data_IF_961006335659
#
_entry.id   IF_961006335659
#
_cell.length_a   1.000
_cell.length_b   1.000
_cell.length_c   1.000
_cell.angle_alpha   90.00
_cell.angle_beta   90.00
_cell.angle_gamma   90.00
#
_symmetry.space_group_name_H-M   'P 1'
#
loop_
_entity.id
_entity.type
_entity.pdbx_description
1 polymer ?
#
# COMPACT_ATOMS: atom_id res chain seq x y z
N UNK A 1 22.00 -20.10 5.64
CA UNK A 1 21.90 -20.61 4.53
C UNK A 1 21.55 -21.83 3.92
N UNK A 2 21.43 -22.91 5.21
CA UNK A 2 20.48 -24.62 4.80
C UNK A 2 19.44 -24.48 4.22
N UNK A 3 18.75 -23.38 4.48
CA UNK A 3 17.18 -23.62 3.62
C UNK A 3 17.30 -23.18 2.18
N UNK A 4 17.55 -22.09 1.82
CA UNK A 4 17.68 -21.91 0.38
C UNK A 4 18.47 -22.66 -0.26
N UNK A 5 19.55 -23.97 0.16
CA UNK A 5 19.99 -24.59 -0.45
C UNK A 5 19.16 -25.78 -0.85
N UNK A 6 17.80 -25.74 0.01
CA UNK A 6 17.14 -27.42 -0.13
C UNK A 6 16.11 -26.45 -1.18
N UNK A 7 15.52 -25.23 -1.48
CA UNK A 7 14.84 -24.90 -2.47
C UNK A 7 15.79 -25.11 -3.86
N UNK A 8 16.57 -24.74 -3.97
CA UNK A 8 17.53 -24.79 -5.51
C UNK A 8 17.36 -26.73 -6.27
N UNK A 9 17.71 -27.02 -4.47
CA UNK A 9 17.51 -28.82 -4.73
C UNK A 9 16.60 -29.04 -5.51
N UNK A 10 15.44 -28.80 -4.96
CA UNK A 10 13.86 -29.05 -5.48
C UNK A 10 13.82 -28.87 -7.35
N UNK A 11 14.21 -27.79 -7.31
CA UNK A 11 14.21 -27.47 -8.70
C UNK A 11 15.20 -28.32 -9.79
N UNK A 12 16.21 -28.81 -9.55
CA UNK A 12 17.35 -29.71 -10.42
C UNK A 12 16.44 -31.27 -10.65
N UNK A 13 15.66 -31.60 -9.33
CA UNK A 13 14.77 -32.70 -9.50
C UNK A 13 13.84 -33.21 -10.53
N UNK A 14 13.22 -31.93 -10.85
CA UNK A 14 12.03 -32.17 -11.52
C UNK A 14 12.37 -32.14 -13.21
N UNK A 15 13.54 -31.75 -13.56
CA UNK A 15 14.03 -32.02 -15.02
C UNK A 15 14.65 -33.34 -15.51
N UNK A 16 14.62 -34.47 -14.33
CA UNK A 16 15.58 -35.99 -14.99
C UNK A 16 14.67 -37.27 -14.83
N UNK A 17 13.10 -36.93 -14.86
CA UNK A 17 12.56 -38.31 -15.64
C UNK A 17 11.66 -38.40 -16.87
N UNK A 18 13.07 -38.99 -17.76
CA UNK A 18 12.44 -39.84 -18.67
C UNK A 18 11.94 -41.08 -18.65
N UNK A 19 10.75 -41.06 -19.16
CA UNK A 19 9.74 -42.27 -19.35
C UNK A 19 10.66 -43.20 -20.41
N UNK A 20 10.66 -44.60 -20.76
CA UNK A 20 11.03 -45.13 -21.80
C UNK A 20 10.02 -46.04 -22.31
N UNK A 21 9.91 -46.25 -23.30
CA UNK A 21 8.57 -47.38 -23.83
C UNK A 21 8.11 -46.88 -25.26
N UNK A 22 8.91 -47.80 -26.35
CA UNK A 22 8.07 -47.95 -27.52
C UNK A 22 6.87 -48.84 -27.70
N UNK A 23 6.31 -48.59 -29.04
CA UNK A 23 5.50 -49.60 -29.37
C UNK A 23 5.09 -49.24 -30.73
N UNK A 24 4.62 -50.30 -31.84
CA UNK A 24 5.10 -50.50 -33.49
C UNK A 24 3.96 -50.16 -33.59
N UNK A 25 4.07 -49.68 -34.95
CA UNK A 25 2.00 -49.35 -35.91
C UNK A 25 1.83 -50.40 -36.36
N UNK A 26 0.46 -51.16 -36.60
CA UNK A 26 -0.25 -51.77 -37.55
C UNK A 26 -1.36 -51.28 -37.76
N UNK A 27 -1.81 -50.83 -39.05
CA UNK A 27 -2.63 -51.59 -40.16
C UNK A 27 -4.54 -51.36 -39.74
N UNK A 28 -5.17 -50.87 -40.29
CA UNK A 28 -6.13 -50.69 -41.14
C UNK A 28 -7.80 -51.02 -40.60
N UNK A 29 -8.64 -50.38 -40.65
CA UNK A 29 -9.89 -50.93 -41.63
C UNK A 29 -10.51 -49.93 -41.93
N UNK A 30 -11.15 -49.12 -43.13
CA UNK A 30 -12.61 -48.18 -42.82
C UNK A 30 -13.97 -49.43 -42.93
N UNK A 31 -14.79 -48.80 -42.03
CA UNK A 31 -16.39 -48.91 -42.65
C UNK A 31 -17.02 -47.81 -42.00
N UNK A 32 -17.35 -47.28 -43.33
CA UNK A 32 -18.56 -46.54 -43.30
C UNK A 32 -19.93 -46.56 -42.14
N UNK A 33 -19.94 -46.05 -41.19
CA UNK A 33 -21.62 -45.35 -40.78
C UNK A 33 -21.83 -44.23 -40.81
N UNK A 34 -23.05 -43.95 -41.50
CA UNK A 34 -23.61 -42.55 -41.16
C UNK A 34 -24.36 -42.55 -40.06
N UNK A 35 -24.46 -41.86 -38.94
CA UNK A 35 -25.47 -41.60 -38.05
C UNK A 35 -25.10 -40.51 -37.39
N UNK A 36 -26.26 -39.26 -37.94
CA UNK A 36 -26.45 -38.31 -37.62
C UNK A 36 -26.90 -38.16 -36.09
N UNK A 37 -26.20 -37.50 -35.30
CA UNK A 37 -26.16 -37.66 -33.61
C UNK A 37 -26.11 -35.89 -33.27
N UNK A 38 -27.35 -35.28 -33.53
CA UNK A 38 -27.46 -34.16 -33.28
C UNK A 38 -27.22 -33.77 -31.33
N UNK A 39 -25.92 -33.54 -31.29
CA UNK A 39 -25.47 -33.27 -29.73
C UNK A 39 -25.86 -31.76 -29.10
N UNK A 40 -27.30 -31.74 -28.62
CA UNK A 40 -27.86 -30.97 -27.82
C UNK A 40 -26.86 -30.35 -26.93
N UNK A 41 -26.30 -28.75 -26.98
CA UNK A 41 -25.29 -28.40 -26.34
C UNK A 41 -26.04 -27.86 -24.95
N UNK A 42 -25.93 -28.74 -24.16
CA UNK A 42 -26.53 -28.34 -22.76
C UNK A 42 -25.81 -27.16 -22.17
N UNK A 43 -26.14 -25.50 -22.45
CA UNK A 43 -26.34 -24.33 -21.62
C UNK A 43 -26.56 -24.53 -20.15
N UNK A 44 -25.56 -25.24 -19.15
CA UNK A 44 -25.78 -24.87 -18.08
C UNK A 44 -25.89 -23.28 -17.58
N UNK A 45 -26.61 -22.85 -17.43
CA UNK A 45 -26.88 -21.46 -16.78
C UNK A 45 -26.34 -21.48 -15.38
N UNK A 46 -25.61 -20.30 -14.79
CA UNK A 46 -24.89 -20.09 -13.67
C UNK A 46 -26.58 -20.13 -12.50
N UNK A 47 -27.74 -20.45 -12.81
CA UNK A 47 -29.00 -20.73 -11.71
C UNK A 47 -29.26 -21.69 -11.77
N UNK A 48 -28.96 -22.78 -12.58
CA UNK A 48 -29.24 -24.44 -12.39
C UNK A 48 -27.86 -24.92 -11.61
N UNK A 49 -26.87 -24.24 -11.56
CA UNK A 49 -25.38 -24.51 -11.04
C UNK A 49 -25.58 -24.28 -9.31
N UNK A 50 -26.38 -23.19 -8.95
CA UNK A 50 -26.51 -22.65 -7.57
C UNK A 50 -27.81 -23.61 -6.96
N UNK A 51 -28.67 -24.35 -7.92
CA UNK A 51 -30.25 -25.43 -7.18
C UNK A 51 -28.99 -26.19 -7.02
N UNK A 52 -27.83 -27.24 -7.27
CA UNK A 52 -27.65 -28.59 -6.76
C UNK A 52 -26.65 -28.48 -5.98
N UNK A 53 -26.70 -27.54 -5.25
CA UNK A 53 -25.72 -27.48 -3.85
C UNK A 53 -26.78 -26.96 -2.17
N UNK A 54 -27.52 -27.08 -2.43
CA UNK A 54 -28.52 -26.73 -1.51
C UNK A 54 -28.24 -26.06 -0.32
N UNK A 55 -27.86 -24.74 -0.75
CA UNK A 55 -27.36 -23.74 0.34
C UNK A 55 -28.25 -22.56 -0.23
N UNK A 56 -29.44 -22.32 0.46
CA UNK A 56 -29.97 -21.02 0.12
C UNK A 56 -28.98 -19.68 0.64
N UNK A 57 -28.33 -19.12 0.26
CA UNK A 57 -27.45 -18.20 1.20
C UNK A 57 -28.82 -16.82 0.62
N UNK A 58 -29.45 -16.22 1.20
CA UNK A 58 -30.58 -15.20 1.29
C UNK A 58 -29.34 -14.19 0.95
N UNK A 59 -28.88 -13.58 -0.48
CA UNK A 59 -28.30 -12.20 -0.26
C UNK A 59 -28.97 -10.68 0.23
N UNK A 60 -28.89 -10.09 1.10
CA UNK A 60 -29.64 -8.63 1.76
C UNK A 60 -30.00 -8.26 0.22
N UNK A 61 -31.00 -7.95 0.29
CA UNK A 61 -31.31 -6.41 -0.36
C UNK A 61 -30.25 -5.24 -0.81
N UNK A 62 -29.64 -5.18 -1.81
CA UNK A 62 -28.93 -3.87 -1.40
C UNK A 62 -29.80 -2.95 -2.69
N UNK A 63 -30.45 -2.04 -2.30
CA UNK A 63 -31.31 -0.60 -2.98
C UNK A 63 -30.20 0.45 -3.99
N UNK A 64 -28.66 -0.04 -4.31
CA UNK A 64 -27.75 0.53 -4.80
C UNK A 64 -27.73 -0.11 -6.11
N UNK A 65 -28.11 -1.61 -6.35
CA UNK A 65 -28.01 -2.13 -7.66
C UNK A 65 -29.36 -1.65 -8.60
N UNK A 66 -28.83 -0.91 -9.20
CA UNK A 66 -29.69 -0.79 -10.64
C UNK A 66 -30.32 -1.16 -11.67
N UNK A 67 -31.30 -1.84 -11.70
CA UNK A 67 -31.97 -2.46 -12.37
C UNK A 67 -31.89 -1.60 -13.74
N UNK A 68 -31.85 -2.93 -14.43
CA UNK A 68 -31.36 -2.39 -16.44
C UNK A 68 -32.23 -2.31 -16.43
N UNK A 69 -33.44 -1.02 -17.24
CA UNK A 69 -34.21 -0.70 -18.23
C UNK A 69 -34.37 0.65 -18.79
N UNK A 70 -34.37 0.82 -19.79
CA UNK A 70 -35.03 1.81 -20.95
C UNK A 70 -34.06 3.21 -21.21
N UNK A 71 -33.55 3.08 -22.56
CA UNK A 71 -32.81 4.40 -22.74
C UNK A 71 -33.65 5.61 -22.91
N UNK A 72 -32.38 6.68 -22.48
CA UNK A 72 -33.03 8.14 -23.11
C UNK A 72 -31.48 8.83 -23.10
N UNK A 73 -31.33 9.13 -24.03
CA UNK A 73 -30.56 9.98 -24.42
C UNK A 73 -30.01 11.03 -23.93
N UNK A 74 -28.92 10.98 -22.99
CA UNK A 74 -28.57 12.09 -21.79
C UNK A 74 -26.96 11.98 -21.95
N UNK A 75 -25.94 12.15 -22.34
CA UNK A 75 -24.75 12.67 -22.32
C UNK A 75 -23.97 12.15 -21.13
N UNK A 76 -23.51 11.12 -21.53
CA UNK A 76 -22.82 10.37 -19.87
C UNK A 76 -22.21 11.76 -19.10
N UNK A 77 -22.60 12.05 -18.22
CA UNK A 77 -21.80 12.96 -17.22
C UNK A 77 -20.79 12.06 -16.74
N UNK A 78 -19.76 13.12 -17.22
CA UNK A 78 -18.35 12.30 -17.12
C UNK A 78 -18.43 11.99 -15.44
N UNK A 79 -18.48 10.81 -15.01
CA UNK A 79 -18.30 10.44 -13.60
C UNK A 79 -17.06 11.19 -12.43
N UNK A 80 -17.44 11.85 -11.54
CA UNK A 80 -16.53 12.32 -10.81
C UNK A 80 -14.93 11.40 -10.73
N UNK A 81 -13.85 12.32 -10.69
CA UNK A 81 -12.75 11.68 -10.57
C UNK A 81 -12.39 11.08 -8.95
N UNK A 82 -11.87 10.15 -9.18
CA UNK A 82 -11.74 9.11 -7.00
C UNK A 82 -10.83 10.19 -6.60
N UNK A 83 -11.26 9.77 -5.42
CA UNK A 83 -10.38 10.13 -4.49
C UNK A 83 -9.30 9.50 -3.97
N UNK A 84 -8.43 10.12 -3.70
CA UNK A 84 -7.14 8.68 -3.46
C UNK A 84 -6.66 9.47 -2.18
N UNK A 85 -5.87 8.18 -1.71
CA UNK A 85 -5.13 8.02 -0.53
C UNK A 85 -3.47 7.77 -0.57
N UNK A 86 -3.01 9.17 0.13
CA UNK A 86 -1.49 8.29 -0.01
C UNK A 86 -0.69 8.61 1.31
N UNK A 87 0.11 8.09 1.60
CA UNK A 87 0.76 8.04 3.26
C UNK A 87 2.47 7.99 2.47
N UNK A 88 3.35 8.90 2.96
CA UNK A 88 4.72 8.84 2.88
C UNK A 88 5.62 9.04 4.43
N UNK A 89 6.39 8.04 4.58
CA UNK A 89 7.05 8.04 6.07
C UNK A 89 8.03 8.10 5.99
N UNK A 90 8.79 9.01 6.91
CA UNK A 90 10.29 8.42 7.43
C UNK A 90 10.23 8.34 8.59
N UNK A 91 11.06 7.79 9.23
CA UNK A 91 11.90 7.45 9.93
C UNK A 91 12.85 8.01 11.05
N UNK A 92 12.68 8.55 12.58
CA UNK A 92 14.10 9.11 13.44
C UNK A 92 13.10 10.63 13.49
N UNK A 93 12.33 10.90 13.09
CA UNK A 93 11.50 12.22 13.35
C UNK A 93 12.19 13.44 12.41
N UNK A 94 12.23 15.02 13.17
CA UNK A 94 12.56 15.76 12.50
C UNK A 94 12.90 16.87 12.96
N UNK A 95 13.95 17.56 12.44
CA UNK A 95 14.70 19.01 13.56
C UNK A 95 13.53 19.81 14.05
N UNK A 96 13.56 20.00 15.04
CA UNK A 96 12.40 20.33 16.88
C UNK A 96 12.26 21.54 16.22
N UNK A 97 12.94 22.58 16.03
CA UNK A 97 13.25 23.89 15.68
C UNK A 97 12.76 24.31 14.27
N UNK A 98 12.40 23.43 13.34
CA UNK A 98 12.13 23.45 11.75
C UNK A 98 10.90 22.79 11.33
N UNK A 99 10.37 21.82 12.02
CA UNK A 99 8.96 21.40 11.71
C UNK A 99 7.79 21.98 12.69
N UNK A 100 7.42 23.37 11.80
CA UNK A 100 6.16 24.16 11.82
C UNK A 100 5.76 24.68 10.97
N UNK A 101 4.27 24.91 11.44
CA UNK A 101 3.57 26.01 9.95
C UNK A 101 2.60 26.48 11.31
N UNK A 102 2.69 28.02 10.44
CA UNK A 102 1.74 28.82 11.51
C UNK A 102 0.90 29.55 10.03
N UNK A 103 0.08 30.36 10.64
CA UNK A 103 -1.15 31.18 9.85
C UNK A 103 -2.07 30.19 8.89
N UNK A 104 -2.37 30.96 7.64
CA UNK A 104 -3.59 30.50 6.87
C UNK A 104 -2.86 30.87 5.64
N UNK A 105 -3.71 29.90 4.40
CA UNK A 105 -3.80 29.97 2.82
C UNK A 105 -2.59 30.63 2.49
N UNK A 106 -2.18 31.69 1.55
CA UNK A 106 -1.13 32.46 1.34
C UNK A 106 -0.09 32.81 2.41
N UNK A 107 -0.97 33.38 3.31
CA UNK A 107 0.29 33.91 3.95
C UNK A 107 0.53 33.32 5.36
N UNK A 108 0.42 31.69 5.17
CA UNK A 108 1.12 30.18 6.16
C UNK A 108 2.90 30.58 5.77
N UNK A 109 3.17 30.92 7.02
CA UNK A 109 4.60 30.50 6.99
C UNK A 109 4.76 28.99 7.21
N UNK A 110 6.34 28.98 6.84
CA UNK A 110 6.05 27.43 6.98
C UNK A 110 7.99 27.08 7.64
N UNK A 111 8.38 26.42 8.69
CA UNK A 111 9.81 26.22 8.97
C UNK A 111 10.49 25.43 8.29
N UNK A 112 11.87 25.83 8.15
CA UNK A 112 13.01 25.05 7.04
C UNK A 112 12.58 23.67 6.61
N UNK A 113 12.43 22.95 7.41
CA UNK A 113 11.63 21.71 7.09
C UNK A 113 10.60 21.30 6.26
N UNK A 114 9.92 22.69 5.97
CA UNK A 114 8.53 22.32 4.84
C UNK A 114 8.47 23.73 4.21
N UNK A 115 10.01 24.05 4.29
CA UNK A 115 9.51 24.95 2.71
C UNK A 115 9.52 24.66 1.36
N UNK A 116 10.31 23.66 1.07
CA UNK A 116 9.81 22.57 -0.39
C UNK A 116 8.08 22.54 -0.49
N UNK A 117 7.62 22.78 0.63
CA UNK A 117 5.54 22.77 0.30
C UNK A 117 5.13 24.36 0.07
N UNK A 118 5.96 24.94 0.18
CA UNK A 118 5.61 26.89 0.09
C UNK A 118 4.40 26.88 -1.28
N UNK A 119 4.72 26.33 -2.47
CA UNK A 119 4.21 26.49 -3.44
C UNK A 119 2.55 25.97 -3.25
N UNK A 120 2.52 25.06 -2.20
CA UNK A 120 1.06 24.50 -1.92
C UNK A 120 0.38 24.85 -0.45
N UNK A 121 0.84 25.76 0.04
CA UNK A 121 0.13 26.65 1.00
C UNK A 121 -1.42 26.23 1.18
N UNK A 122 -2.36 26.85 -0.17
CA UNK A 122 -3.82 26.87 0.12
C UNK A 122 -4.14 25.04 0.11
N UNK A 123 -3.23 24.15 -0.44
CA UNK A 123 -3.43 22.51 0.01
C UNK A 123 -3.18 21.94 0.77
N UNK A 124 -2.42 22.83 1.70
CA UNK A 124 -1.44 22.12 2.97
C UNK A 124 -2.56 21.98 3.75
N UNK A 125 -2.60 20.86 4.87
CA UNK A 125 -3.02 21.04 6.29
C UNK A 125 -2.37 20.28 7.30
N UNK A 126 -1.53 21.34 8.35
CA UNK A 126 -0.48 21.21 8.72
C UNK A 126 -1.07 20.71 10.44
N UNK A 127 -1.36 19.19 10.88
CA UNK A 127 -1.82 18.93 11.78
C UNK A 127 -0.61 18.91 13.40
N UNK A 128 -0.96 19.54 14.44
CA UNK A 128 0.02 19.24 15.77
C UNK A 128 -0.44 18.59 16.99
N UNK A 129 0.39 17.97 17.20
CA UNK A 129 0.02 17.54 18.90
C UNK A 129 -0.86 16.51 18.50
N UNK A 130 -1.08 15.36 16.92
CA UNK A 130 -1.49 13.86 17.60
C UNK A 130 -0.60 13.41 17.66
N UNK A 131 -0.84 11.68 18.25
CA UNK A 131 0.24 10.87 18.64
C UNK A 131 -0.99 9.27 19.15
N UNK A 132 -0.39 8.46 18.81
CA UNK A 132 -0.94 6.69 19.33
C UNK A 132 -0.64 6.60 20.68
N UNK A 133 -1.61 6.13 21.77
CA UNK A 133 -1.25 5.65 22.93
C UNK A 133 -0.48 4.36 22.95
N UNK A 134 -0.71 3.60 22.06
CA UNK A 134 0.11 2.22 22.16
C UNK A 134 1.52 2.60 21.49
N UNK A 135 1.93 3.39 21.07
CA UNK A 135 3.10 3.76 20.32
C UNK A 135 4.27 4.37 21.93
N UNK A 136 3.51 4.74 22.95
CA UNK A 136 4.40 5.34 24.00
C UNK A 136 4.63 4.12 24.87
N UNK A 137 4.35 2.81 24.88
CA UNK A 137 4.54 1.62 25.24
C UNK A 137 5.52 0.99 24.24
N UNK A 138 6.30 0.10 25.37
CA UNK A 138 7.10 -0.85 24.35
C UNK A 138 8.25 0.10 23.98
N UNK A 139 9.22 -0.72 23.15
CA UNK A 139 10.51 0.23 22.48
C UNK A 139 10.10 0.90 21.29
N UNK A 140 11.16 2.00 21.66
CA UNK A 140 10.51 3.23 20.38
C UNK A 140 11.16 2.94 19.15
N UNK A 141 12.44 2.46 18.80
CA UNK A 141 13.06 2.24 17.48
C UNK A 141 12.01 1.00 16.86
N UNK A 142 12.29 -0.61 18.10
CA UNK A 142 11.76 -1.56 17.21
C UNK A 142 9.79 -1.67 17.42
N UNK A 143 9.14 -0.75 18.13
CA UNK A 143 7.56 -0.85 17.71
C UNK A 143 7.23 0.07 17.29
N UNK A 144 7.50 1.91 17.78
CA UNK A 144 6.55 2.94 17.17
C UNK A 144 6.18 2.75 15.47
N UNK A 145 7.03 2.50 14.72
CA UNK A 145 6.46 2.57 13.34
C UNK A 145 5.71 1.33 13.16
N UNK A 146 5.77 0.38 13.59
CA UNK A 146 4.99 -0.97 13.17
C UNK A 146 3.24 -0.98 13.52
N UNK A 147 2.74 0.58 14.55
CA UNK A 147 1.63 0.66 15.39
C UNK A 147 1.31 2.03 14.79
N UNK A 148 2.12 2.46 13.94
CA UNK A 148 2.34 4.04 13.33
C UNK A 148 0.19 4.11 12.60
N UNK A 149 0.16 3.27 11.34
CA UNK A 149 -0.94 3.50 11.01
C UNK A 149 -2.30 2.49 11.45
N UNK A 150 -2.06 1.75 12.72
CA UNK A 150 -3.44 1.17 13.62
C UNK A 150 -3.70 1.28 14.35
N UNK A 151 -2.96 1.64 15.53
CA UNK A 151 -2.89 2.66 17.18
C UNK A 151 -3.13 1.14 17.62
N UNK A 152 -2.56 0.61 17.63
CA UNK A 152 -2.98 -0.88 18.02
C UNK A 152 -2.02 -1.41 18.78
N UNK A 153 -1.74 -2.12 20.02
CA UNK A 153 -1.04 -2.42 20.92
C UNK A 153 0.22 -3.92 19.87
N UNK A 154 1.55 -3.49 20.59
CA UNK A 154 2.46 -4.51 19.86
C UNK A 154 3.14 -5.53 20.52
N UNK A 155 3.03 -6.74 19.97
CA UNK A 155 3.36 -7.95 20.87
C UNK A 155 5.04 -7.93 20.43
N UNK A 156 5.04 -8.14 21.39
CA UNK A 156 6.63 -8.70 22.73
C UNK A 156 7.02 -10.06 22.56
N UNK A 157 8.51 -10.49 22.35
CA UNK A 157 8.46 -12.49 22.50
C UNK A 157 8.78 -13.18 21.42
N UNK A 158 8.62 -12.28 20.51
CA UNK A 158 9.23 -12.91 18.98
C UNK A 158 7.78 -13.41 17.81
N UNK A 159 6.28 -13.27 19.32
CA UNK A 159 5.04 -12.98 17.73
C UNK A 159 5.00 -11.46 17.46
N UNK A 160 4.32 -12.06 16.23
CA UNK A 160 4.09 -10.50 15.85
C UNK A 160 2.41 -10.41 15.99
N UNK A 161 2.31 -8.95 16.16
CA UNK A 161 0.75 -8.55 15.89
C UNK A 161 0.79 -6.75 16.44
N UNK A 162 -0.20 -6.49 15.27
CA UNK A 162 -0.25 -4.95 15.18
C UNK A 162 -2.04 -4.81 15.29
N UNK A 163 -2.40 -3.98 14.32
CA UNK A 163 -3.79 -4.21 13.74
C UNK A 163 -3.63 -3.57 12.49
N UNK A 164 -4.99 -4.11 11.42
CA UNK A 164 -5.00 -3.68 10.00
C UNK A 164 -4.77 -2.20 9.98
N UNK A 165 -4.28 -1.85 9.67
CA UNK A 165 -3.73 -0.38 9.12
C UNK A 165 -4.89 0.02 8.56
N UNK A 166 -5.03 1.89 8.48
CA UNK A 166 -5.80 2.45 7.84
C UNK A 166 -5.62 2.03 6.32
N UNK A 167 -4.62 2.47 5.61
CA UNK A 167 -4.78 1.98 4.33
C UNK A 167 -5.40 0.44 3.82
N UNK A 168 -4.83 -0.27 4.49
CA UNK A 168 -5.16 -1.83 4.40
C UNK A 168 -6.72 -1.97 4.00
N UNK A 169 -7.50 -1.28 5.58
CA UNK A 169 -8.65 -1.20 5.67
C UNK A 169 -9.59 -0.79 3.99
N UNK A 170 -8.88 0.70 3.75
CA UNK A 170 -9.53 1.34 2.69
C UNK A 170 -8.93 0.03 1.64
N UNK A 171 -8.05 -0.36 1.44
CA UNK A 171 -7.97 -1.57 0.10
C UNK A 171 -8.98 -2.30 0.37
N UNK A 172 -9.02 -3.14 1.34
CA UNK A 172 -10.62 -3.89 1.68
C UNK A 172 -11.74 -3.43 1.67
N UNK A 173 -12.01 -2.35 1.01
CA UNK A 173 -13.16 -1.66 0.95
C UNK A 173 -13.34 -1.09 -0.17
N UNK A 174 -12.63 0.23 0.11
CA UNK A 174 -12.27 1.20 -1.20
C UNK A 174 -11.37 0.75 -2.23
N UNK A 175 -10.49 -0.08 -2.16
CA UNK A 175 -9.69 -0.56 -3.15
C UNK A 175 -9.82 -1.14 -4.02
N UNK A 176 -11.12 -1.89 -3.93
CA UNK A 176 -11.66 -2.99 -4.65
C UNK A 176 -11.49 -2.83 -5.95
N UNK A 177 -12.35 -1.79 -6.46
CA UNK A 177 -12.53 -1.18 -7.81
C UNK A 177 -11.48 -0.88 -8.65
N UNK A 178 -10.15 -1.16 -8.21
CA UNK A 178 -8.85 -1.05 -8.75
C UNK A 178 -7.92 -1.90 -9.23
N UNK A 179 -7.17 -2.25 -10.01
CA UNK A 179 -6.45 -3.11 -10.24
C UNK A 179 -5.57 -3.69 -9.16
N UNK A 180 -4.96 -2.91 -8.89
CA UNK A 180 -4.14 -2.75 -7.22
C UNK A 180 -4.87 -2.23 -6.06
N UNK A 181 -5.54 -3.20 -5.06
CA UNK A 181 -6.09 -2.18 -4.05
C UNK A 181 -5.47 -1.55 -3.22
N UNK A 182 -4.25 -1.71 -3.04
CA UNK A 182 -2.91 -1.12 -2.55
C UNK A 182 -1.41 -1.12 -3.16
N UNK A 183 -1.18 -0.26 -2.87
CA UNK A 183 0.63 0.08 -3.50
C UNK A 183 1.36 0.29 -2.29
N UNK A 184 1.91 -1.00 -1.62
CA UNK A 184 2.93 -0.39 -0.45
C UNK A 184 4.29 -0.44 -0.84
N UNK A 185 4.97 0.05 -0.74
CA UNK A 185 6.55 0.36 -1.16
C UNK A 185 7.07 1.17 0.02
N UNK A 186 8.47 0.84 -0.75
CA UNK A 186 9.55 1.24 0.17
C UNK A 186 11.06 1.38 -0.39
N UNK A 187 11.89 2.37 0.70
CA UNK A 187 13.21 2.48 -0.31
C UNK A 187 14.06 1.96 0.53
N UNK A 188 13.88 0.80 1.27
CA UNK A 188 14.93 0.19 2.29
C UNK A 188 13.91 -0.93 2.72
N UNK A 189 15.22 -1.89 2.61
CA UNK A 189 14.30 -3.73 2.61
C UNK A 189 13.99 -3.96 4.12
N UNK A 190 13.04 -4.57 4.36
CA UNK A 190 12.26 -4.99 5.74
C UNK A 190 13.89 -5.48 6.88
N UNK A 191 14.09 -5.49 8.43
CA UNK A 191 14.81 -6.53 8.67
C UNK A 191 14.16 -7.06 9.55
N UNK A 192 14.62 -8.50 9.20
CA UNK A 192 13.96 -9.48 10.08
C UNK A 192 14.52 -10.19 11.02
N UNK A 193 14.94 -9.32 11.68
CA UNK A 193 15.74 -9.78 12.80
C UNK A 193 15.02 -9.16 14.51
N UNK A 194 15.81 -9.42 15.84
CA UNK A 194 14.68 -9.41 16.87
C UNK A 194 15.86 -7.83 17.37
N UNK A 195 15.41 -7.12 17.77
CA UNK A 195 15.63 -6.40 18.69
C UNK A 195 14.91 -5.27 20.18
N UNK A 196 15.74 -5.99 21.16
CA UNK A 196 14.94 -5.24 22.71
C UNK A 196 13.41 -6.29 22.47
N UNK A 197 13.62 -7.30 22.45
CA UNK A 197 12.55 -8.32 22.53
C UNK A 197 11.66 -8.32 21.67
N UNK A 198 11.69 -7.10 20.52
CA UNK A 198 10.28 -6.59 19.42
C UNK A 198 11.16 -7.31 18.34
N UNK A 199 10.25 -8.05 17.59
CA UNK A 199 10.42 -7.88 16.15
C UNK A 199 10.55 -6.80 14.96
N UNK A 200 11.98 -6.73 14.21
CA UNK A 200 12.31 -5.57 13.56
C UNK A 200 11.47 -5.04 12.16
N UNK A 201 10.39 -6.27 12.32
CA UNK A 201 9.54 -6.15 11.39
C UNK A 201 8.34 -5.34 11.77
N UNK A 202 8.90 -4.88 12.67
CA UNK A 202 7.71 -3.14 13.00
C UNK A 202 8.32 -2.44 12.95
N UNK A 203 9.85 -1.93 12.72
CA UNK A 203 10.59 -0.88 12.51
C UNK A 203 10.30 -1.19 10.99
N UNK A 204 9.93 -2.00 9.89
CA UNK A 204 9.67 -2.13 8.33
C UNK A 204 8.77 -1.63 7.84
N UNK A 205 7.87 -2.09 8.81
CA UNK A 205 6.86 -2.24 7.85
C UNK A 205 5.94 -0.92 8.90
N UNK A 206 4.86 -0.10 7.80
CA UNK A 206 3.63 0.56 8.60
C UNK A 206 2.23 0.15 8.10
N UNK A 207 2.43 -0.40 6.97
CA UNK A 207 1.40 -1.44 6.50
C UNK A 207 0.82 -2.95 7.04
N UNK A 208 -0.15 -2.84 7.47
CA UNK A 208 -0.73 -4.34 8.15
C UNK A 208 -2.26 -4.63 7.43
N UNK A 209 -1.97 -5.92 6.52
CA UNK A 209 -3.11 -6.22 5.35
C UNK A 209 -4.00 -7.18 6.81
N UNK A 210 -3.48 -7.50 8.17
CA UNK A 210 -4.17 -8.28 9.26
C UNK A 210 -3.20 -7.62 10.30
N UNK A 211 -4.25 -8.14 11.28
CA UNK A 211 -3.29 -8.35 13.10
C UNK A 211 -2.00 -8.70 12.86
N UNK A 212 -1.99 -9.78 12.32
CA UNK A 212 -0.59 -10.35 12.60
C UNK A 212 0.48 -10.47 10.74
N UNK A 213 0.15 -9.86 10.10
CA UNK A 213 0.18 -9.58 8.84
C UNK A 213 0.43 -8.57 8.07
N UNK A 214 2.48 -8.57 8.19
CA UNK A 214 2.33 -7.62 7.54
C UNK A 214 2.34 -6.89 6.41
N UNK A 215 2.18 -6.05 5.41
CA UNK A 215 1.37 -6.08 4.13
C UNK A 215 3.17 -6.22 3.18
N UNK A 216 3.29 -7.08 2.32
CA UNK A 216 4.42 -6.88 1.52
C UNK A 216 5.17 -5.69 0.81
N UNK A 217 6.36 -5.08 1.40
CA UNK A 217 6.83 -3.84 0.67
C UNK A 217 7.68 -4.13 -0.11
N UNK A 218 7.30 -3.32 -1.12
CA UNK A 218 8.00 -3.54 -2.48
C UNK A 218 9.02 -2.78 -2.51
N UNK A 219 9.74 -2.88 -3.05
CA UNK A 219 11.48 -1.83 -2.97
C UNK A 219 12.24 -2.11 -4.16
N UNK A 220 11.79 -2.97 -4.87
CA UNK A 220 12.42 -2.96 -6.60
C UNK A 220 11.73 -1.85 -7.66
N UNK A 221 12.04 -1.18 -7.98
CA UNK A 221 11.02 -0.30 -8.96
C UNK A 221 10.77 -0.74 -9.93
N UNK A 222 11.23 -1.69 -10.56
CA UNK A 222 10.51 -2.37 -12.11
C UNK A 222 9.42 -3.40 -11.64
N UNK A 223 9.91 -4.10 -10.08
CA UNK A 223 7.91 -5.12 -9.64
C UNK A 223 7.55 -4.47 -9.68
N UNK A 224 7.44 -2.91 -8.95
CA UNK A 224 6.41 -2.46 -8.72
C UNK A 224 5.91 -1.52 -9.98
N UNK A 225 6.51 -1.11 -10.91
CA UNK A 225 6.06 -1.25 -12.13
C UNK A 225 5.36 -2.11 -12.68
N UNK A 226 5.97 -3.54 -12.83
CA UNK A 226 5.18 -4.14 -13.43
C UNK A 226 3.99 -4.65 -12.91
N UNK A 227 3.63 -4.26 -11.40
CA UNK A 227 2.44 -4.96 -10.30
C UNK A 227 1.44 -3.66 -10.49
N UNK A 228 1.77 -2.76 -11.23
CA UNK A 228 0.55 -1.63 -11.95
C UNK A 228 0.39 -2.22 -13.47
N UNK A 229 1.08 -2.54 -14.20
CA UNK A 229 1.19 -2.50 -15.45
C UNK A 229 1.01 -4.02 -16.57
N UNK A 230 1.45 -5.09 -15.78
CA UNK A 230 2.18 -6.02 -16.50
C UNK A 230 0.49 -6.77 -16.68
N UNK A 231 0.03 -7.25 -17.62
CA UNK A 231 -1.06 -7.93 -18.07
C UNK A 231 -0.94 -9.50 -18.50
N UNK A 232 0.04 -9.83 -18.24
CA UNK A 232 0.06 -11.19 -18.15
C UNK A 232 0.08 -12.23 -16.65
N UNK A 233 -0.87 -12.62 -16.68
CA UNK A 233 -1.18 -13.98 -15.84
C UNK A 233 -1.51 -14.83 -16.11
N UNK A 234 -1.00 -15.99 -16.40
CA UNK A 234 -1.10 -17.21 -17.59
C UNK A 234 -2.07 -17.81 -16.70
N UNK A 235 -2.79 -18.71 -17.03
CA UNK A 235 -3.82 -19.64 -16.87
C UNK A 235 -3.14 -20.50 -15.61
N UNK A 236 -1.25 -20.85 -16.62
CA UNK A 236 -0.57 -21.74 -15.75
C UNK A 236 -0.22 -21.17 -14.40
N UNK A 237 0.13 -19.98 -14.52
CA UNK A 237 0.78 -19.10 -12.85
C UNK A 237 -0.44 -19.57 -11.48
N UNK A 238 -2.07 -19.66 -11.79
CA UNK A 238 -2.74 -19.84 -11.07
C UNK A 238 -3.05 -21.29 -10.48
N UNK A 239 -2.18 -22.60 -11.70
CA UNK A 239 -2.32 -23.75 -10.94
C UNK A 239 -0.99 -23.86 -10.06
N UNK A 240 0.14 -22.81 -10.75
CA UNK A 240 1.41 -23.39 -9.47
C UNK A 240 1.44 -22.53 -8.30
N UNK A 241 0.48 -21.53 -8.19
CA UNK A 241 0.18 -20.37 -6.88
C UNK A 241 -0.74 -21.38 -6.07
N UNK A 242 -1.77 -22.25 -6.57
CA UNK A 242 -2.42 -23.11 -5.63
C UNK A 242 -1.30 -24.12 -4.95
N UNK A 243 -0.63 -25.07 -5.74
CA UNK A 243 0.01 -25.84 -5.15
C UNK A 243 1.61 -25.33 -3.99
N UNK A 244 1.92 -24.33 -4.40
CA UNK A 244 2.63 -23.52 -3.56
C UNK A 244 1.81 -23.11 -1.96
N UNK A 245 0.98 -22.85 -1.99
CA UNK A 245 -0.46 -22.47 -0.91
C UNK A 245 -0.35 -24.02 -0.56
N UNK A 246 -0.55 -24.85 -1.43
CA UNK A 246 -0.61 -25.83 -0.64
C UNK A 246 0.37 -26.83 0.56
N UNK A 247 1.63 -26.65 -0.34
CA UNK A 247 3.24 -26.87 0.24
C UNK A 247 3.60 -26.05 1.36
N UNK A 248 2.97 -24.74 1.46
CA UNK A 248 3.29 -23.55 2.02
C UNK A 248 2.62 -24.32 3.54
N UNK A 249 1.12 -24.24 3.42
CA UNK A 249 0.90 -24.76 5.01
C UNK A 249 1.36 -26.35 5.43
N UNK A 250 1.61 -27.08 4.56
CA UNK A 250 1.97 -28.02 5.24
C UNK A 250 3.67 -27.79 5.89
N UNK A 251 4.50 -27.10 5.37
CA UNK A 251 5.86 -26.27 5.67
C UNK A 251 5.67 -25.79 7.12
N UNK A 252 4.16 -24.81 7.16
CA UNK A 252 4.09 -24.04 8.80
C UNK A 252 4.12 -24.79 9.88
N UNK A 253 3.93 -26.19 9.92
CA UNK A 253 3.59 -27.03 10.98
C UNK A 253 5.11 -27.70 11.35
N UNK A 254 5.94 -27.27 10.34
CA UNK A 254 7.43 -28.05 10.58
C UNK A 254 8.47 -26.74 11.24
N UNK A 255 8.36 -25.61 10.82
CA UNK A 255 9.15 -24.02 11.21
C UNK A 255 9.10 -24.07 12.32
N UNK A 256 10.04 -23.00 13.01
CA UNK A 256 9.93 -21.98 13.76
C UNK A 256 8.91 -20.61 13.63
N UNK A 257 8.24 -19.91 14.61
CA UNK A 257 7.81 -18.85 14.83
C UNK A 257 8.22 -18.04 13.57
N UNK A 258 9.90 -17.65 14.02
CA UNK A 258 10.20 -16.41 12.97
C UNK A 258 10.00 -17.08 11.65
N UNK A 259 10.10 -18.18 11.13
CA UNK A 259 10.07 -18.63 10.05
C UNK A 259 8.73 -18.53 9.03
N UNK A 260 7.47 -19.02 10.21
CA UNK A 260 6.31 -19.01 9.87
C UNK A 260 6.09 -17.46 9.75
N UNK A 261 6.81 -16.24 9.94
CA UNK A 261 6.47 -15.37 9.98
C UNK A 261 6.81 -14.56 8.45
N UNK A 262 7.88 -15.36 7.90
CA UNK A 262 8.94 -15.26 6.97
C UNK A 262 7.67 -15.96 5.78
N UNK A 263 6.99 -17.09 6.26
CA UNK A 263 6.20 -17.74 5.47
C UNK A 263 4.83 -17.21 5.07
N UNK A 264 4.19 -16.45 6.01
CA UNK A 264 2.99 -15.25 5.86
C UNK A 264 2.77 -14.43 5.39
N UNK A 265 4.46 -13.89 5.39
CA UNK A 265 4.80 -12.60 4.41
C UNK A 265 4.47 -13.25 3.03
N UNK A 266 5.33 -14.03 2.54
CA UNK A 266 5.62 -15.00 1.38
C UNK A 266 4.15 -15.15 0.80
N UNK A 267 3.48 -16.07 1.78
CA UNK A 267 1.71 -16.45 1.52
C UNK A 267 0.89 -15.08 1.06
N UNK A 268 1.42 -14.06 1.88
CA UNK A 268 0.05 -12.69 1.77
C UNK A 268 0.40 -12.49 0.29
N UNK A 269 2.08 -12.54 -0.33
CA UNK A 269 2.46 -12.31 -1.50
C UNK A 269 1.75 -12.88 -2.63
N UNK A 270 1.82 -14.24 -2.50
CA UNK A 270 1.07 -14.73 -3.13
C UNK A 270 -0.41 -14.71 -3.30
N UNK A 271 -1.05 -14.61 -2.12
CA UNK A 271 -2.27 -14.65 -2.17
C UNK A 271 -2.79 -12.99 -2.87
N UNK A 272 -2.02 -12.06 -2.81
CA UNK A 272 -2.63 -10.52 -3.28
C UNK A 272 -1.90 -10.85 -5.20
N UNK A 273 -1.21 -12.21 -5.28
CA UNK A 273 -1.28 -12.34 -6.90
C UNK A 273 -2.43 -13.00 -7.53
N UNK A 274 -2.57 -13.83 -6.97
CA UNK A 274 -3.66 -14.29 -6.98
C UNK A 274 -5.34 -13.82 -7.18
N UNK A 275 -5.38 -12.89 -6.47
CA UNK A 275 -6.81 -11.56 -6.15
C UNK A 275 -6.07 -10.58 -7.62
N UNK A 276 -4.82 -10.46 -7.87
CA UNK A 276 -5.03 -9.61 -9.13
C UNK A 276 -4.95 -10.77 -10.03
N UNK A 277 -4.99 -11.65 -10.52
CA UNK A 277 -5.50 -12.44 -11.41
C UNK A 277 -6.94 -12.49 -11.51
N UNK A 278 -7.59 -12.99 -10.39
CA UNK A 278 -9.03 -12.86 -10.32
C UNK A 278 -9.99 -11.86 -11.07
N UNK A 279 -9.27 -10.62 -10.60
CA UNK A 279 -9.22 -9.18 -11.37
C UNK A 279 -9.46 -9.26 -12.12
N UNK A 280 -7.86 -9.07 -13.18
CA UNK A 280 -7.70 -8.92 -14.41
C UNK A 280 -8.87 -9.57 -15.13
N UNK A 281 -9.05 -11.28 -14.98
CA UNK A 281 -10.44 -11.97 -15.85
C UNK A 281 -11.85 -11.46 -15.33
N UNK A 282 -11.65 -10.42 -14.42
CA UNK A 282 -13.48 -9.89 -14.49
C UNK A 282 -13.30 -8.66 -14.81
N UNK A 283 -12.92 -8.25 -15.15
CA UNK A 283 -12.88 -6.39 -15.80
C UNK A 283 -13.34 -6.31 -17.16
N UNK A 284 -14.55 -6.17 -17.33
CA UNK A 284 -15.39 -5.44 -18.08
C UNK A 284 -15.00 -4.06 -18.55
N UNK A 285 -15.75 -3.59 -19.49
CA UNK A 285 -15.58 -2.39 -19.55
C UNK A 285 -16.33 -1.77 -18.12
N UNK A 286 -15.19 -0.39 -17.32
CA UNK A 286 -15.29 0.26 -16.29
C UNK A 286 -16.38 1.51 -16.95
N UNK A 287 -17.09 1.26 -15.95
CA UNK A 287 -18.47 2.30 -15.97
C UNK A 287 -18.24 3.61 -15.36
N UNK A 288 -17.88 4.54 -15.85
CA UNK A 288 -18.05 6.25 -15.16
C UNK A 288 -16.30 6.51 -15.51
N UNK A 289 -15.60 7.04 -14.87
CA UNK A 289 -14.65 7.88 -14.61
C UNK A 289 -13.67 7.13 -15.29
N UNK A 290 -12.90 7.88 -16.25
CA UNK A 290 -11.87 6.87 -16.90
C UNK A 290 -10.56 7.89 -16.84
N UNK A 291 -9.27 7.33 -16.69
CA UNK A 291 -7.87 7.87 -16.20
C UNK A 291 -7.70 8.35 -17.76
N UNK A 292 -6.88 9.76 -17.94
CA UNK A 292 -6.28 10.28 -19.23
C UNK A 292 -5.44 9.14 -19.74
N UNK A 293 -4.96 8.25 -19.10
CA UNK A 293 -4.16 7.64 -19.61
C UNK A 293 -4.51 5.96 -19.19
N UNK A 294 -4.47 4.93 -19.73
CA UNK A 294 -4.85 3.67 -19.53
C UNK A 294 -2.98 2.77 -19.26
N UNK A 295 -2.45 2.83 -20.20
CA UNK A 295 -1.25 2.75 -20.12
C UNK A 295 -0.02 4.20 -20.06
N UNK A 296 0.91 4.37 -19.63
CA UNK A 296 2.17 5.24 -20.57
C UNK A 296 2.98 4.42 -20.98
N UNK A 297 3.65 5.69 -22.02
CA UNK A 297 4.48 5.17 -22.87
C UNK A 297 5.53 5.62 -22.53
N UNK A 298 5.98 4.91 -20.76
CA UNK A 298 6.85 5.08 -19.87
C UNK A 298 7.77 3.68 -19.92
N UNK A 299 9.20 3.94 -19.92
CA UNK A 299 9.88 2.46 -19.91
C UNK A 299 9.85 2.13 -18.57
N UNK A 300 9.70 0.50 -18.52
CA UNK A 300 9.88 -0.50 -17.70
C UNK A 300 11.53 0.34 -16.98
N UNK A 301 11.73 0.48 -16.00
CA UNK A 301 12.78 0.30 -14.69
C UNK A 301 13.80 -0.63 -14.52
N UNK A 302 15.04 -0.29 -14.78
CA UNK A 302 15.95 -1.39 -14.51
C UNK A 302 15.35 -2.24 -14.01
N UNK A 303 16.31 -3.15 -13.58
CA UNK A 303 16.02 -4.67 -12.50
C UNK A 303 17.12 -3.76 -11.34
N UNK A 304 16.54 -4.52 -10.24
CA UNK A 304 17.22 -4.37 -9.01
C UNK A 304 17.27 -3.18 -8.44
N UNK A 305 17.44 -2.81 -7.10
CA UNK A 305 17.88 -1.36 -6.49
C UNK A 305 18.71 -0.52 -6.76
N UNK A 306 18.14 0.85 -7.32
CA UNK A 306 19.17 2.15 -7.37
C UNK A 306 20.34 1.99 -6.49
N UNK A 307 21.51 1.90 -6.92
CA UNK A 307 22.59 2.55 -6.12
C UNK A 307 22.54 4.02 -4.75
N UNK A 308 22.50 4.83 -5.64
CA UNK A 308 21.89 6.71 -5.57
C UNK A 308 20.69 6.47 -4.38
N UNK A 309 20.19 6.81 -3.74
CA UNK A 309 19.54 6.65 -2.55
C UNK A 309 18.15 7.90 -3.22
N UNK A 310 18.88 8.93 -3.95
CA UNK A 310 17.94 9.85 -4.61
C UNK A 310 17.33 9.57 -5.74
N UNK A 311 18.16 8.60 -6.72
CA UNK A 311 17.87 8.63 -7.79
C UNK A 311 16.14 6.87 -7.13
N UNK A 312 16.70 6.27 -6.34
CA UNK A 312 15.74 5.52 -6.00
C UNK A 312 14.61 5.83 -5.34
N UNK A 313 14.67 7.00 -3.99
CA UNK A 313 13.39 7.42 -3.68
C UNK A 313 12.34 8.22 -4.78
N UNK A 314 13.46 9.31 -5.94
CA UNK A 314 12.55 9.62 -6.73
C UNK A 314 11.77 8.73 -8.30
N UNK A 315 12.68 7.06 -7.97
CA UNK A 315 11.56 6.47 -9.20
C UNK A 315 10.65 5.64 -8.58
N UNK A 316 10.60 5.62 -6.92
CA UNK A 316 9.51 5.04 -6.22
C UNK A 316 8.18 6.12 -6.33
N UNK A 317 8.24 7.35 -5.95
CA UNK A 317 7.53 8.59 -6.18
C UNK A 317 7.09 8.70 -7.99
N UNK A 318 7.81 8.50 -8.70
CA UNK A 318 7.43 8.43 -10.01
C UNK A 318 6.12 7.37 -10.14
N UNK A 319 6.49 5.59 -9.63
CA UNK A 319 5.51 4.81 -9.59
C UNK A 319 4.06 5.11 -8.64
N UNK A 320 4.39 5.89 -7.48
CA UNK A 320 2.77 6.13 -6.73
C UNK A 320 2.61 7.03 -7.80
N UNK A 321 3.06 8.43 -8.21
CA UNK A 321 2.18 9.10 -9.12
C UNK A 321 1.85 8.12 -10.42
N UNK A 322 2.34 7.39 -10.73
CA UNK A 322 2.05 6.98 -12.10
C UNK A 322 0.54 5.82 -11.64
N UNK A 323 1.00 5.52 -10.50
CA UNK A 323 -0.51 4.15 -9.91
C UNK A 323 -1.40 5.33 -9.94
N UNK A 324 -1.23 6.44 -9.25
CA UNK A 324 -2.49 7.24 -9.16
C UNK A 324 -3.46 8.03 -10.77
N UNK A 325 -2.22 8.43 -11.37
CA UNK A 325 -2.54 9.08 -12.86
C UNK A 325 -3.69 7.88 -13.94
N UNK A 326 -3.17 6.64 -13.31
CA UNK A 326 -3.90 5.56 -14.28
C UNK A 326 -4.79 4.51 -13.79
N UNK A 327 -5.54 5.40 -12.57
CA UNK A 327 -6.12 4.81 -11.94
C UNK A 327 -6.14 2.78 -11.38
N UNK A 328 -4.64 2.79 -11.52
CA UNK A 328 -4.19 1.54 -10.99
C UNK A 328 -4.11 1.20 -9.88
N UNK A 329 -4.20 2.06 -9.05
CA UNK A 329 -4.80 2.26 -7.48
C UNK A 329 -4.93 3.14 -7.23
N UNK A 330 -5.73 3.38 -6.01
CA UNK A 330 -6.34 4.77 -5.21
C UNK A 330 -5.92 4.95 -4.06
N UNK A 331 -4.76 3.84 -3.78
CA UNK A 331 -3.99 3.91 -2.28
C UNK A 331 -2.93 3.11 -2.12
N UNK A 332 -1.53 4.64 -1.58
CA UNK A 332 -0.48 3.78 -1.62
C UNK A 332 -0.13 4.57 -0.29
N UNK A 333 0.72 3.27 -0.23
CA UNK A 333 1.73 3.98 0.99
C UNK A 333 3.30 4.24 0.86
N UNK A 334 4.11 4.96 0.99
CA UNK A 334 5.92 4.68 0.71
C UNK A 334 6.72 5.08 1.64
N UNK A 335 7.59 4.13 2.29
CA UNK A 335 8.46 4.45 3.22
C UNK A 335 9.75 4.67 2.81
N UNK A 336 10.00 5.64 3.29
CA UNK A 336 11.25 6.45 2.41
C UNK A 336 12.70 5.53 3.56
N UNK A 337 12.54 5.39 4.60
CA UNK A 337 13.61 5.01 5.22
C UNK A 337 13.00 3.89 6.28
N UNK A 338 13.31 2.76 7.51
CA UNK A 338 13.15 2.66 8.46
C UNK A 338 13.55 3.11 9.44
N UNK A 339 12.94 3.05 10.77
CA UNK A 339 13.13 3.39 12.28
C UNK A 339 15.14 3.22 12.38
N UNK A 340 15.35 1.90 12.68
CA UNK A 340 17.04 1.70 12.70
C UNK A 340 17.34 1.10 10.96
N UNK A 341 17.36 2.54 10.46
CA UNK A 341 17.98 2.82 9.45
C UNK A 341 19.71 2.90 9.39
N UNK A 342 20.12 2.09 8.01
CA UNK A 342 21.46 2.61 7.89
C UNK A 342 22.31 3.76 6.61
N UNK A 343 21.20 4.36 6.06
CA UNK A 343 21.29 4.89 4.68
C UNK A 343 22.07 6.47 4.94
N UNK A 344 22.56 6.53 4.25
CA UNK A 344 23.59 7.74 4.44
C UNK A 344 23.18 8.61 3.13
N UNK A 345 23.41 9.79 2.69
CA UNK A 345 23.39 10.88 1.93
C UNK A 345 24.66 11.64 1.36
N UNK A 346 25.11 10.44 0.70
CA UNK A 346 26.16 11.91 0.01
C UNK A 346 26.13 12.55 -0.89
N UNK A 347 24.74 12.26 -1.94
CA UNK A 347 24.04 13.50 -2.58
C UNK A 347 24.09 14.58 -1.88
N UNK A 348 24.12 14.93 -0.43
CA UNK A 348 24.08 15.72 0.27
C UNK A 348 24.87 16.15 1.35
N UNK A 349 26.37 15.36 0.92
CA UNK A 349 27.77 15.76 1.88
C UNK A 349 27.32 14.89 2.84
N UNK A 350 26.25 14.38 3.39
CA UNK A 350 25.73 13.71 4.68
C UNK A 350 26.12 12.05 4.30
N UNK A 351 27.52 11.92 4.86
CA UNK A 351 27.99 9.99 4.49
C UNK A 351 28.26 9.50 5.66
N UNK A 352 27.62 9.92 6.92
CA UNK A 352 27.32 9.03 8.35
C UNK A 352 25.70 8.55 8.38
N UNK A 353 25.29 7.03 8.82
CA UNK A 353 24.35 6.54 8.90
C UNK A 353 23.13 7.55 9.68
N UNK A 354 21.63 7.84 8.76
CA UNK A 354 20.67 8.84 9.58
C UNK A 354 20.45 8.07 11.39
N UNK A 355 20.50 6.74 11.54
CA UNK A 355 19.73 6.62 12.60
C UNK A 355 21.30 6.78 13.62
N UNK A 356 20.88 6.70 14.69
CA UNK A 356 22.38 7.15 16.13
C UNK A 356 23.30 8.06 15.92
N UNK A 357 23.83 8.52 14.23
CA UNK A 357 24.97 9.13 14.16
C UNK A 357 24.14 10.58 13.78
N UNK A 358 23.22 10.71 12.99
CA UNK A 358 22.48 11.90 12.57
C UNK A 358 21.33 12.56 13.66
N UNK A 359 20.56 11.93 13.25
CA UNK A 359 18.85 12.11 14.00
C UNK A 359 19.06 12.49 15.20
N UNK A 360 19.94 12.20 16.15
CA UNK A 360 19.95 12.48 17.52
C UNK A 360 20.33 13.97 17.70
N UNK A 361 21.18 14.50 16.38
CA UNK A 361 21.74 15.97 16.82
C UNK A 361 20.58 16.65 15.99
N UNK A 362 20.63 17.89 16.35
CA UNK A 362 19.51 19.22 16.00
C UNK A 362 20.93 19.85 15.06
N UNK A 363 21.62 19.39 13.70
CA UNK A 363 22.74 19.76 12.97
C UNK A 363 22.09 20.17 11.79
N UNK A 364 22.70 20.83 11.18
CA UNK A 364 22.31 21.46 9.86
C UNK A 364 22.34 20.33 8.62
N UNK A 365 22.93 18.70 8.77
CA UNK A 365 23.35 17.79 8.11
C UNK A 365 21.75 17.09 8.20
N UNK A 366 21.49 17.37 9.66
CA UNK A 366 19.67 16.67 10.03
C UNK A 366 18.96 17.43 9.07
N UNK A 367 18.81 18.93 9.30
CA UNK A 367 18.05 20.01 8.41
C UNK A 367 17.72 19.41 6.79
N UNK A 368 19.10 19.18 6.18
CA UNK A 368 19.57 18.83 4.86
C UNK A 368 18.41 17.42 4.66
N UNK A 369 18.84 16.93 5.67
CA UNK A 369 17.96 15.33 5.07
C UNK A 369 16.55 15.36 5.27
N UNK A 370 16.15 15.78 6.08
CA UNK A 370 14.83 16.31 6.57
C UNK A 370 13.75 17.07 5.18
N UNK A 371 14.63 18.33 4.69
CA UNK A 371 14.17 18.82 3.65
C UNK A 371 14.00 18.13 2.55
N UNK A 372 15.30 17.13 2.30
CA UNK A 372 15.19 16.03 0.88
C UNK A 372 14.10 15.02 1.27
N UNK A 373 13.52 14.59 2.19
CA UNK A 373 12.29 13.68 2.72
C UNK A 373 11.46 14.64 2.13
N UNK A 374 11.33 15.81 2.57
CA UNK A 374 9.62 16.82 2.17
C UNK A 374 9.95 16.94 0.76
N UNK A 375 11.32 17.27 -0.04
CA UNK A 375 11.43 17.57 -1.11
C UNK A 375 10.36 16.60 -2.32
N UNK A 376 11.08 15.21 -1.46
CA UNK A 376 10.15 14.21 -2.22
C UNK A 376 8.68 13.88 -2.02
N UNK A 377 8.04 14.74 -1.03
CA UNK A 377 6.88 14.61 -0.72
C UNK A 377 5.70 15.74 -1.65
N UNK A 378 7.04 17.42 -1.74
CA UNK A 378 6.47 18.19 -2.59
C UNK A 378 6.82 17.37 -4.05
N UNK A 379 7.38 16.83 -4.63
CA UNK A 379 7.62 15.87 -6.16
C UNK A 379 6.53 15.36 -6.31
N UNK A 380 5.79 14.15 -5.44
CA UNK A 380 4.75 13.91 -5.77
C UNK A 380 3.34 14.96 -5.66
N UNK A 381 3.06 15.83 -5.22
CA UNK A 381 2.53 16.94 -4.82
C UNK A 381 2.47 17.72 -6.24
N UNK A 382 3.40 17.98 -6.90
CA UNK A 382 3.76 18.88 -8.05
C UNK A 382 3.13 18.16 -9.03
N UNK A 383 3.79 16.71 -9.21
CA UNK A 383 3.56 15.95 -10.22
C UNK A 383 1.83 15.56 -10.42
N UNK A 384 1.06 15.62 -8.78
CA UNK A 384 -0.36 15.13 -9.35
C UNK A 384 -0.44 16.52 -9.47
N UNK A 385 -0.57 17.90 -9.07
CA UNK A 385 -0.93 19.19 -9.25
C UNK A 385 -1.10 19.50 -11.13
N UNK A 386 -0.04 18.83 -11.75
CA UNK A 386 0.36 18.84 -13.02
C UNK A 386 -0.57 18.16 -13.96
N UNK A 387 -1.86 17.09 -12.95
CA UNK A 387 -2.87 16.23 -14.08
C UNK A 387 -3.68 16.59 -13.75
N UNK A 388 -4.25 17.05 -14.86
CA UNK A 388 -6.22 17.68 -14.99
C UNK A 388 -6.96 16.91 -14.80
N UNK A 389 -7.72 16.93 -13.96
CA UNK A 389 -9.18 15.94 -14.09
C UNK A 389 -10.26 16.68 -13.55
N UNK A 390 -11.14 16.91 -14.46
CA UNK A 390 -11.90 18.07 -14.69
C UNK A 390 -11.62 19.44 -14.65
N UNK A 391 -12.78 20.09 -13.64
CA UNK A 391 -12.04 21.25 -13.33
C UNK A 391 -11.09 21.51 -11.67
N UNK A 392 -10.64 19.65 -11.23
CA UNK A 392 -9.87 20.41 -10.39
C UNK A 392 -8.59 19.28 -11.20
N UNK A 393 -7.07 19.04 -9.96
CA UNK A 393 -5.97 18.81 -10.43
C UNK A 393 -6.60 17.36 -9.46
N UNK A 394 -5.17 16.33 -10.02
CA UNK A 394 -5.52 14.97 -9.24
C UNK A 394 -5.20 15.12 -8.20
N UNK A 395 -3.94 16.50 -7.42
CA UNK A 395 -3.60 16.82 -6.41
C UNK A 395 -4.99 16.84 -5.34
N UNK A 396 -6.06 17.99 -5.82
CA UNK A 396 -7.07 18.27 -5.60
C UNK A 396 -8.13 16.91 -4.94
N UNK A 397 -7.88 15.63 -5.78
CA UNK A 397 -8.97 14.72 -5.88
C UNK A 397 -7.63 13.53 -4.82
N UNK A 398 -6.81 14.11 -4.00
CA UNK A 398 -5.94 13.30 -3.20
C UNK A 398 -6.24 13.73 -1.84
N UNK A 399 -5.68 13.09 -0.84
CA UNK A 399 -5.42 13.17 0.29
C UNK A 399 -3.97 12.36 0.43
N UNK A 400 -2.97 13.17 0.77
CA UNK A 400 -1.79 12.98 0.32
C UNK A 400 -0.92 13.06 1.98
N UNK A 401 -0.71 12.36 2.50
CA UNK A 401 -0.52 12.32 3.87
C UNK A 401 1.06 12.47 4.20
N UNK A 402 2.05 12.58 5.03
CA UNK A 402 3.13 12.82 5.36
C UNK A 402 3.05 12.11 7.07
N UNK A 403 3.69 11.31 7.60
CA UNK A 403 4.32 11.35 8.86
C UNK A 403 5.21 10.75 9.01
N UNK A 404 5.69 10.67 10.94
CA UNK A 404 6.67 9.80 11.22
C UNK A 404 6.27 9.15 12.41
N UNK A 405 7.13 8.21 13.09
CA UNK A 405 6.93 7.65 14.00
C UNK A 405 7.10 8.32 15.23
N UNK A 406 7.96 9.58 15.45
CA UNK A 406 8.07 10.51 16.55
C UNK A 406 8.68 11.70 15.68
N UNK A 407 8.66 12.89 16.98
CA UNK A 407 8.63 14.13 16.49
C UNK A 407 10.24 14.32 16.12
N UNK A 408 10.98 13.80 16.84
CA UNK A 408 12.38 14.61 16.79
C UNK A 408 13.29 13.37 16.87
N UNK A 409 14.75 12.87 16.52
CA UNK A 409 15.61 12.23 17.06
C UNK A 409 15.54 11.64 18.47
N UNK A 410 15.11 12.88 19.47
CA UNK A 410 15.31 12.45 20.58
C UNK A 410 13.97 11.49 21.37
N UNK A 411 13.47 10.86 20.42
CA UNK A 411 12.19 10.04 20.68
C UNK A 411 11.01 10.26 20.78
N UNK A 412 10.55 11.43 20.76
CA UNK A 412 9.51 12.18 21.42
C UNK A 412 8.18 11.87 20.52
N UNK A 413 7.60 10.33 20.64
CA UNK A 413 6.13 10.01 19.86
C UNK A 413 4.69 10.82 20.61
N UNK A 414 4.95 11.85 21.87
CA UNK A 414 4.01 12.22 22.15
C UNK A 414 2.95 13.67 21.56
N UNK A 415 3.61 14.05 20.18
CA UNK A 415 3.13 15.01 19.05
C UNK A 415 3.70 14.70 17.76
N UNK A 416 3.75 13.62 16.74
CA UNK A 416 3.68 13.16 15.65
C UNK A 416 3.31 13.79 15.00
N UNK A 417 5.00 14.15 13.97
CA UNK A 417 4.59 15.07 12.78
C UNK A 417 3.71 14.61 11.82
N UNK A 418 2.54 15.54 11.34
CA UNK A 418 1.53 15.14 10.23
C UNK A 418 1.10 16.20 9.60
N UNK A 419 1.65 15.98 8.43
CA UNK A 419 0.73 17.11 7.13
C UNK A 419 0.33 16.30 6.15
N UNK A 420 -1.05 16.89 5.64
CA UNK A 420 -1.85 16.58 4.60
C UNK A 420 -1.77 17.66 3.01
N UNK A 421 -1.45 17.04 1.81
CA UNK A 421 -1.62 17.69 1.08
C UNK A 421 -2.80 17.20 0.34
N UNK A 422 -4.04 18.10 -0.90
CA UNK A 422 -4.95 17.97 -1.28
C UNK A 422 -5.79 18.18 -0.88
N UNK A 423 -6.95 18.16 -1.44
CA UNK A 423 -8.54 18.41 -1.05
C UNK A 423 -9.42 17.31 -0.87
N UNK A 424 -8.50 16.21 -1.33
CA UNK A 424 -9.13 14.69 -1.35
C UNK A 424 -10.89 15.17 -2.23
N UNK A 425 -10.72 15.49 -3.43
CA UNK A 425 -12.09 15.74 -3.92
C UNK A 425 -12.94 17.03 -3.58
N UNK A 426 -12.34 18.20 -2.39
CA UNK A 426 -13.35 19.08 -1.86
C UNK A 426 -13.90 18.64 -0.57
N UNK A 427 -13.73 17.10 0.24
CA UNK A 427 -14.36 17.04 1.21
C UNK A 427 -13.20 17.49 2.50
N UNK A 428 -11.85 17.85 2.02
CA UNK A 428 -10.87 17.95 3.06
C UNK A 428 -10.64 19.52 3.38
N UNK A 429 -10.81 20.53 3.97
CA UNK A 429 -10.62 21.57 4.46
C UNK A 429 -9.31 21.88 4.28
N UNK A 430 -8.30 22.64 3.62
CA UNK A 430 -6.69 23.06 3.98
C UNK A 430 -6.70 24.49 3.83
N UNK A 431 -5.25 24.52 3.70
CA UNK A 431 -4.67 25.90 3.86
C UNK A 431 -4.66 26.64 5.44
N UNK A 432 -4.71 25.71 6.03
CA UNK A 432 -4.74 25.96 7.89
C UNK A 432 -3.95 25.06 8.60
N UNK A 433 -3.99 25.24 9.65
CA UNK A 433 -3.19 24.38 11.04
C UNK A 433 -4.21 24.25 11.79
N UNK A 434 -3.98 22.92 12.14
CA UNK A 434 -4.84 21.99 13.38
C UNK A 434 -3.88 21.75 14.60
N UNK A 435 -4.32 23.20 15.73
CA UNK A 435 -3.43 22.35 16.89
C UNK A 435 -4.20 21.90 17.96
N UNK A 436 -3.39 20.67 18.34
CA UNK A 436 -4.49 19.45 19.56
C UNK A 436 -3.87 19.10 20.38
N UNK A 437 -2.47 19.68 20.66
CA UNK A 437 -1.10 20.08 21.86
C UNK A 437 -2.38 20.09 23.03
N UNK A 438 -3.31 20.42 23.04
CA UNK A 438 -4.36 21.01 24.87
C UNK A 438 -5.81 20.79 24.45
N UNK A 439 -6.03 20.05 23.55
CA UNK A 439 -7.09 18.92 23.31
C UNK A 439 -7.51 17.78 23.47
N UNK A 440 -8.41 17.25 24.43
CA UNK A 440 -8.83 16.34 24.70
C UNK A 440 -8.36 14.86 24.08
N UNK A 441 -8.66 15.11 22.84
CA UNK A 441 -8.56 14.11 21.90
C UNK A 441 -7.68 14.76 20.95
N UNK A 442 -6.77 14.17 20.91
CA UNK A 442 -5.67 14.12 20.16
C UNK A 442 -5.24 13.10 19.62
N UNK A 443 -5.69 11.89 19.44
CA UNK A 443 -4.91 10.65 18.77
C UNK A 443 -5.08 10.42 17.64
N UNK A 444 -4.19 9.75 16.35
CA UNK A 444 -3.51 9.41 15.44
C UNK A 444 -4.76 9.02 14.67
N UNK A 445 -5.44 7.35 15.57
CA UNK A 445 -6.46 6.99 15.25
C UNK A 445 -7.59 7.52 15.09
N UNK A 446 -8.21 9.28 15.76
CA UNK A 446 -9.16 9.82 15.54
C UNK A 446 -9.23 10.82 14.29
N UNK A 447 -7.69 11.09 14.05
CA UNK A 447 -7.50 11.40 12.57
C UNK A 447 -8.61 10.81 11.41
N UNK A 448 -7.33 9.01 11.47
CA UNK A 448 -7.76 8.01 10.68
C UNK A 448 -9.14 8.12 10.40
N UNK A 449 -10.19 7.68 11.80
CA UNK A 449 -11.28 7.64 11.85
C UNK A 449 -12.26 8.65 10.91
N UNK A 450 -11.65 9.99 10.74
CA UNK A 450 -12.32 11.14 10.18
C UNK A 450 -11.92 10.74 8.81
N UNK A 451 -10.79 10.37 8.52
CA UNK A 451 -10.26 10.10 6.57
C UNK A 451 -10.97 8.96 6.27
N UNK A 452 -11.33 8.18 6.85
CA UNK A 452 -12.01 6.79 6.30
C UNK A 452 -13.34 7.04 6.49
N UNK A 453 -13.97 8.49 6.95
CA UNK A 453 -15.43 8.78 6.96
C UNK A 453 -15.25 9.47 5.27
N UNK A 454 -14.58 10.11 4.75
CA UNK A 454 -14.55 10.83 3.50
C UNK A 454 -14.49 9.70 2.72
N UNK A 455 -14.09 8.37 2.22
CA UNK A 455 -13.92 7.43 1.42
C UNK A 455 -15.33 6.33 2.19
N UNK A 456 -16.08 6.93 2.74
CA UNK A 456 -17.58 5.91 2.99
C UNK A 456 -17.20 4.79 3.96
N UNK A 457 -16.05 4.92 4.53
CA UNK A 457 -15.64 3.70 5.51
C UNK A 457 -16.11 4.20 6.85
N UNK A 458 -17.44 3.89 7.49
CA UNK A 458 -17.73 4.56 8.84
C UNK A 458 -17.40 3.03 9.79
N UNK A 459 -16.77 3.31 10.67
CA UNK A 459 -16.06 2.51 11.71
C UNK A 459 -16.79 3.06 13.09
N UNK A 460 -17.22 2.61 14.32
CA UNK A 460 -17.44 3.02 15.51
C UNK A 460 -15.78 3.04 16.69
N UNK A 461 -14.86 2.25 16.00
CA UNK A 461 -13.93 2.19 16.91
C UNK A 461 -12.57 2.26 16.09
N UNK A 462 -11.28 2.94 15.88
CA UNK A 462 -10.30 2.04 15.20
C UNK A 462 -9.15 2.69 15.97
N UNK A 463 -8.18 1.46 16.11
CA UNK A 463 -7.24 1.31 16.70
C UNK A 463 -7.01 2.22 18.75
N UNK A 464 -6.63 2.94 18.89
CA UNK A 464 -6.86 3.37 20.41
C UNK A 464 -8.10 4.69 20.48
N UNK A 465 -8.88 4.60 19.21
CA UNK A 465 -9.87 5.53 19.67
C UNK A 465 -11.16 4.98 19.29
N UNK A 466 -12.31 6.18 19.13
CA UNK A 466 -14.04 6.21 19.45
C UNK A 466 -14.33 7.29 19.16
N UNK A 467 -13.44 7.88 18.92
CA UNK A 467 -13.93 9.34 18.80
C UNK A 467 -13.32 10.12 17.08
N UNK A 468 -13.77 10.83 16.44
CA UNK A 468 -13.34 11.65 15.61
C UNK A 468 -12.44 13.04 15.66
N UNK A 469 -11.91 13.52 14.88
CA UNK A 469 -11.12 14.61 15.37
C UNK A 469 -12.28 16.22 14.44
N UNK A 470 -12.72 16.69 14.87
CA UNK A 470 -14.13 17.47 15.29
C UNK A 470 -13.51 18.33 13.56
N UNK A 471 -12.66 18.98 13.61
CA UNK A 471 -12.20 19.51 12.14
C UNK A 471 -11.61 18.94 10.89
N UNK A 472 -11.57 17.79 11.02
CA UNK A 472 -11.15 17.16 9.78
C UNK A 472 -12.37 16.57 8.90
#
# INVERSE_FOLDING_TARGET
>A
MGAVAAIIGMQKRLHAARLPGDFPPDHFHNSHFSGRTTMSAFLTTRRTMLRGLGVTMALPWMESLRVWGTEAGTTAAIGEAPIRFGVLFSGNGFHKDHWWAKGAGKDMELGKVLEPLSAYREKLLFIRGLYNDEALKGNIHSSQTGNLLSGAPLEAGGGIRSGTSIDQLLAQSYGQTTRVPSLVLGCEKANPSVHKNYSMLYSSHISWTSPTTPTPLEVYPALAFDRLFRDEVSKGDKSVLDAVLEDANDLRRSISIADQQKLDEYLSSVREVEQRISRAGQRGELQGWKPAFDKPNIPRPADGIPQDIAEHMRLMCDILVLGFQTDSTRLCTLKLNNDHSSLRFPNLNVDYMIHHLLSHQESEDWLKVNRFFIEQFGYIAGKLDAIQEGERTALDNTMLMYCSSMHTGSHDATKLPVVILGRGGGKLETGRVLDYLDKPNRKMCSLYLSLMDKFGLQLDRFGDSTERLAEI
#
